data_IF_969149805508
#
_entry.id   IF_969149805508
#
_cell.length_a   1.000
_cell.length_b   1.000
_cell.length_c   1.000
_cell.angle_alpha   90.00
_cell.angle_beta   90.00
_cell.angle_gamma   90.00
#
_symmetry.space_group_name_H-M   'P 1'
#
loop_
_entity.id
_entity.type
_entity.pdbx_description
1 polymer ?
#
# COMPACT_ATOMS: atom_id res chain seq x y z
N UNK A 1 38.32 -24.32 -10.35
CA UNK A 1 37.80 -22.69 -9.84
C UNK A 1 36.67 -22.95 -8.38
N UNK A 2 36.95 -22.54 -7.35
CA UNK A 2 35.91 -22.64 -6.26
C UNK A 2 34.37 -21.79 -7.17
N UNK A 3 33.70 -22.53 -6.16
CA UNK A 3 32.25 -21.56 -6.60
C UNK A 3 32.24 -20.39 -6.11
N UNK A 4 32.12 -19.15 -6.64
CA UNK A 4 31.50 -17.88 -6.51
C UNK A 4 30.20 -18.19 -5.61
N UNK A 5 30.62 -17.74 -4.23
CA UNK A 5 29.54 -17.87 -3.05
C UNK A 5 28.47 -16.78 -3.90
N UNK A 6 27.40 -17.34 -4.40
CA UNK A 6 26.21 -16.26 -4.76
C UNK A 6 26.27 -15.07 -3.25
N UNK A 7 26.21 -13.75 -3.52
CA UNK A 7 25.93 -12.90 -2.13
C UNK A 7 24.74 -12.93 -2.46
N UNK A 8 23.89 -13.17 -1.07
CA UNK A 8 23.00 -13.52 -1.07
C UNK A 8 22.47 -11.84 -0.69
N UNK A 9 21.40 -11.01 -1.41
CA UNK A 9 21.35 -9.66 -1.32
C UNK A 9 20.13 -9.45 -0.24
N UNK A 10 19.84 -8.86 0.99
CA UNK A 10 19.37 -8.88 2.19
C UNK A 10 18.51 -8.91 1.44
N UNK A 11 17.07 -9.60 1.97
CA UNK A 11 15.86 -9.38 1.98
C UNK A 11 15.01 -8.25 2.35
N UNK A 12 14.43 -7.61 0.82
CA UNK A 12 13.85 -6.18 0.98
C UNK A 12 12.64 -6.27 2.16
N UNK A 13 12.74 -4.83 2.70
CA UNK A 13 12.04 -4.57 3.36
C UNK A 13 10.48 -4.35 3.27
N UNK A 14 9.29 -4.73 3.15
CA UNK A 14 7.67 -4.21 2.68
C UNK A 14 7.18 -3.54 3.70
N UNK A 15 6.78 -2.44 4.03
CA UNK A 15 5.95 -1.93 5.10
C UNK A 15 4.65 -1.80 4.52
N UNK A 16 3.69 -2.75 5.37
CA UNK A 16 2.06 -2.72 5.10
C UNK A 16 1.85 -2.23 6.36
N UNK A 17 0.66 -1.62 5.74
CA UNK A 17 -0.18 -0.66 6.81
C UNK A 17 -1.43 -1.06 7.34
N UNK A 18 -1.66 -1.32 8.38
CA UNK A 18 -3.09 -2.24 8.75
C UNK A 18 -4.15 -2.34 8.85
N UNK A 19 -4.24 -0.60 7.64
CA UNK A 19 -5.38 -0.02 7.37
C UNK A 19 -6.46 0.11 8.69
N UNK A 20 -7.65 0.37 8.31
CA UNK A 20 -8.49 1.11 9.10
C UNK A 20 -9.02 -0.46 10.36
N UNK A 21 -8.26 -0.61 12.17
CA UNK A 21 -8.40 -1.45 12.98
C UNK A 21 -9.43 -2.08 13.47
N UNK A 22 -10.73 -1.12 13.11
CA UNK A 22 -11.75 -1.58 12.98
C UNK A 22 -12.41 -2.26 11.70
N UNK A 23 -11.66 -2.46 10.77
CA UNK A 23 -12.23 -3.14 9.51
C UNK A 23 -11.44 -4.84 9.40
N UNK A 24 -11.23 -5.48 8.66
CA UNK A 24 -10.60 -6.73 7.70
C UNK A 24 -9.01 -6.71 7.98
N UNK A 25 -8.19 -5.71 7.94
CA UNK A 25 -7.10 -5.26 7.58
C UNK A 25 -6.11 -5.73 9.03
N UNK A 26 -6.24 -5.65 10.35
CA UNK A 26 -5.49 -6.75 11.54
C UNK A 26 -5.11 -8.20 10.81
N UNK A 27 -6.69 -8.76 10.67
CA UNK A 27 -6.71 -10.30 10.29
C UNK A 27 -6.09 -10.69 8.93
N UNK A 28 -5.61 -9.81 7.99
CA UNK A 28 -4.92 -10.38 7.09
C UNK A 28 -3.71 -9.81 7.30
N UNK A 29 -3.48 -8.37 7.95
CA UNK A 29 -1.78 -8.62 8.66
C UNK A 29 -1.04 -9.60 9.26
N UNK A 30 -2.30 -10.42 10.14
CA UNK A 30 -1.59 -11.64 11.03
C UNK A 30 -1.28 -13.33 10.10
N UNK A 31 -2.28 -13.03 8.84
CA UNK A 31 -2.06 -14.07 8.32
C UNK A 31 -1.02 -13.68 7.23
N UNK A 32 -0.65 -12.53 6.47
CA UNK A 32 0.43 -12.38 5.62
C UNK A 32 1.82 -12.37 6.69
N UNK A 33 1.74 -12.04 8.27
CA UNK A 33 3.53 -12.42 8.89
C UNK A 33 3.40 -14.16 8.97
N UNK A 34 2.41 -15.18 8.53
CA UNK A 34 2.18 -16.42 9.04
C UNK A 34 2.66 -16.83 6.98
N UNK A 35 2.58 -16.24 6.26
CA UNK A 35 2.72 -16.99 4.58
C UNK A 35 4.02 -17.24 4.39
N UNK A 36 4.59 -18.54 4.24
CA UNK A 36 5.73 -18.87 4.26
C UNK A 36 6.28 -18.29 2.68
N UNK A 37 5.18 -18.34 1.69
CA UNK A 37 5.95 -17.95 0.72
C UNK A 37 5.99 -16.34 0.58
N UNK A 38 5.68 -15.53 1.62
CA UNK A 38 5.97 -13.76 1.25
C UNK A 38 7.14 -14.26 2.75
N UNK A 39 7.35 -14.35 3.52
CA UNK A 39 8.54 -14.33 4.42
C UNK A 39 10.16 -15.16 3.57
N UNK A 40 9.88 -15.16 2.52
CA UNK A 40 10.92 -16.28 1.44
C UNK A 40 11.23 -14.98 0.40
N UNK A 41 10.64 -13.78 0.50
CA UNK A 41 10.61 -12.92 -0.90
C UNK A 41 10.85 -11.86 0.02
N UNK A 42 10.33 -11.09 1.34
CA UNK A 42 10.40 -9.88 2.12
C UNK A 42 10.96 -9.98 3.29
N UNK A 43 11.21 -9.38 3.91
CA UNK A 43 10.70 -8.90 5.86
C UNK A 43 9.71 -7.99 5.96
N UNK A 44 7.87 -8.87 5.77
CA UNK A 44 7.57 -7.51 5.67
C UNK A 44 7.05 -7.15 7.32
N UNK A 45 6.84 -5.95 7.14
CA UNK A 45 6.98 -4.95 8.85
C UNK A 45 5.52 -4.25 8.81
N UNK A 46 4.16 -4.76 9.66
CA UNK A 46 3.15 -4.18 9.71
C UNK A 46 3.50 -2.78 10.37
N UNK A 47 2.82 -1.60 10.08
CA UNK A 47 2.76 -0.32 10.76
C UNK A 47 1.42 -0.26 11.18
N UNK A 48 1.12 -0.35 12.49
CA UNK A 48 -0.06 -0.50 13.06
C UNK A 48 -0.04 -0.42 14.57
N UNK A 49 -1.14 -1.24 15.23
CA UNK A 49 -1.15 -1.24 16.67
C UNK A 49 -1.37 -2.67 17.53
N UNK A 50 0.11 -3.28 18.11
CA UNK A 50 0.85 -4.62 18.35
C UNK A 50 -0.82 -4.88 19.29
N UNK A 51 -1.01 -3.70 20.55
CA UNK A 51 -1.91 -4.34 21.15
C UNK A 51 -3.36 -4.84 20.49
N UNK A 52 -3.61 -4.06 19.25
CA UNK A 52 -4.93 -4.41 18.40
C UNK A 52 -4.60 -5.92 18.14
N UNK A 53 -3.63 -6.17 17.28
CA UNK A 53 -3.05 -7.20 16.30
C UNK A 53 -2.85 -8.69 17.57
N UNK A 54 -2.36 -8.31 19.04
CA UNK A 54 -2.68 -9.28 19.81
C UNK A 54 -3.47 -10.11 20.32
N UNK A 55 -4.59 -8.68 20.56
CA UNK A 55 -6.35 -9.02 20.88
C UNK A 55 -6.89 -9.95 19.51
N UNK A 56 -6.85 -9.55 18.34
CA UNK A 56 -7.26 -10.37 17.13
C UNK A 56 -7.10 -11.50 16.78
N UNK A 57 -5.26 -11.74 17.43
CA UNK A 57 -4.60 -12.79 16.83
C UNK A 57 -5.42 -13.86 18.19
N UNK A 58 -5.61 -13.54 19.30
CA UNK A 58 -6.13 -14.16 20.50
C UNK A 58 -7.73 -14.86 20.00
N UNK A 59 -8.36 -13.98 19.41
CA UNK A 59 -9.41 -14.12 19.11
C UNK A 59 -10.12 -15.22 17.76
N UNK A 60 -9.02 -14.96 17.15
CA UNK A 60 -9.26 -15.83 16.03
C UNK A 60 -8.60 -16.85 16.03
N UNK A 61 -7.81 -17.01 16.98
CA UNK A 61 -6.39 -18.39 17.69
C UNK A 61 -5.10 -17.98 16.03
N UNK A 62 -4.86 -17.31 15.67
CA UNK A 62 -3.43 -16.58 14.86
C UNK A 62 -2.25 -16.73 15.47
N UNK A 63 -1.05 -16.51 15.05
CA UNK A 63 0.08 -16.39 15.86
C UNK A 63 0.38 -15.42 15.38
N UNK A 64 0.37 -14.03 16.45
CA UNK A 64 0.96 -12.91 16.70
C UNK A 64 2.59 -13.12 16.49
N UNK A 65 3.15 -12.54 16.00
CA UNK A 65 5.08 -12.42 16.05
C UNK A 65 5.15 -11.65 17.62
N UNK A 66 6.44 -12.02 17.79
CA UNK A 66 7.38 -11.81 18.89
C UNK A 66 7.50 -10.33 18.89
N UNK A 67 8.34 -10.25 18.15
CA UNK A 67 8.89 -9.26 16.99
C UNK A 67 8.56 -8.19 17.32
N UNK A 68 7.96 -7.42 18.37
CA UNK A 68 7.48 -5.60 17.89
C UNK A 68 8.62 -4.39 18.11
N UNK A 69 8.43 -3.23 17.30
CA UNK A 69 9.24 -2.52 17.42
C UNK A 69 8.47 -1.47 17.68
N UNK A 70 8.77 -0.45 18.70
CA UNK A 70 8.07 0.80 18.88
C UNK A 70 8.67 1.77 17.64
N UNK A 71 7.71 2.85 17.08
CA UNK A 71 8.02 3.23 15.92
C UNK A 71 8.92 4.51 16.51
N UNK A 72 9.44 5.06 17.80
CA UNK A 72 10.69 5.92 18.07
C UNK A 72 11.39 5.23 17.89
N UNK A 73 12.01 3.54 18.69
CA UNK A 73 13.08 3.10 18.43
C UNK A 73 13.69 2.89 16.75
N UNK A 74 12.16 2.56 15.90
CA UNK A 74 12.40 2.58 14.29
C UNK A 74 12.85 3.66 13.73
N UNK A 75 11.81 4.60 14.15
CA UNK A 75 13.15 5.97 13.96
C UNK A 75 14.37 6.40 13.77
N UNK A 76 15.00 6.36 14.87
CA UNK A 76 16.22 6.59 15.36
C UNK A 76 17.12 5.08 15.21
N UNK A 77 16.63 3.98 14.12
CA UNK A 77 17.68 2.92 13.34
C UNK A 77 17.69 1.80 13.70
N UNK A 78 16.64 1.62 14.77
CA UNK A 78 16.62 0.02 15.11
C UNK A 78 15.71 -1.05 14.25
N UNK A 79 16.55 -2.21 13.53
CA UNK A 79 16.04 -2.70 12.86
C UNK A 79 15.58 -4.01 12.72
N UNK A 80 14.61 -4.82 12.66
CA UNK A 80 14.23 -6.30 12.82
C UNK A 80 14.51 -6.82 11.86
N UNK A 81 15.16 -8.10 12.23
CA UNK A 81 15.60 -9.00 11.06
C UNK A 81 14.80 -10.06 11.13
N UNK A 82 13.39 -10.10 11.63
CA UNK A 82 12.36 -11.19 10.89
C UNK A 82 11.05 -10.44 11.04
N UNK A 83 9.88 -11.23 10.48
CA UNK A 83 8.80 -10.28 10.13
C UNK A 83 8.13 -9.61 11.35
N UNK A 84 7.95 -8.12 11.64
CA UNK A 84 7.67 -7.23 12.90
C UNK A 84 6.56 -6.75 12.36
N UNK A 85 6.23 -6.15 14.05
CA UNK A 85 4.98 -5.32 14.11
C UNK A 85 6.23 -4.26 14.30
N UNK A 86 5.68 -2.79 13.56
CA UNK A 86 5.97 -1.37 14.28
C UNK A 86 4.77 -0.43 14.87
N UNK A 87 5.22 -0.62 15.68
CA UNK A 87 4.19 -0.44 16.96
C UNK A 87 4.04 1.18 16.75
N UNK A 88 2.50 1.65 16.40
CA UNK A 88 2.07 2.97 15.99
C UNK A 88 0.91 3.29 16.87
N UNK A 89 0.84 3.32 18.10
CA UNK A 89 -0.33 3.35 18.92
C UNK A 89 -0.74 4.59 18.63
N UNK A 90 -2.30 4.69 18.49
CA UNK A 90 -3.09 6.12 18.63
C UNK A 90 -3.95 6.18 19.81
N UNK A 91 -3.88 7.32 20.57
CA UNK A 91 -4.66 7.31 21.86
C UNK A 91 -5.98 7.03 21.79
N UNK A 92 -5.85 5.72 22.74
CA UNK A 92 -7.90 5.02 22.55
C UNK A 92 -7.86 4.22 21.64
N UNK A 93 -6.79 3.98 20.90
CA UNK A 93 -6.78 2.69 20.14
C UNK A 93 -7.26 1.38 20.86
N UNK A 94 -7.58 1.56 22.13
CA UNK A 94 -7.90 0.13 22.67
C UNK A 94 -9.18 -0.33 22.73
N UNK A 95 -9.89 1.36 22.21
CA UNK A 95 -11.58 1.20 22.64
C UNK A 95 -12.24 1.04 21.04
N UNK A 96 -11.21 0.98 20.01
CA UNK A 96 -12.08 0.38 18.72
C UNK A 96 -12.59 -0.96 18.76
N UNK A 97 -13.63 -0.91 18.65
CA UNK A 97 -14.62 -2.18 17.91
C UNK A 97 -14.47 -2.58 16.70
N UNK A 98 -14.33 -3.75 16.40
CA UNK A 98 -14.74 -4.13 15.19
C UNK A 98 -15.80 -4.22 14.60
N UNK A 99 -15.95 -3.37 13.22
CA UNK A 99 -17.54 -3.46 12.66
C UNK A 99 -17.69 -2.27 13.19
N UNK A 100 -17.07 -1.40 14.02
CA UNK A 100 -17.64 -0.05 14.12
C UNK A 100 -16.43 1.40 13.62
N UNK A 101 -17.60 1.46 13.23
CA UNK A 101 -16.67 3.20 12.83
C UNK A 101 -16.12 4.32 13.59
N UNK A 102 -14.82 4.94 13.88
CA UNK A 102 -14.65 6.05 14.72
C UNK A 102 -13.73 6.30 14.44
N UNK A 103 -14.00 7.82 14.97
CA UNK A 103 -12.77 9.05 14.83
C UNK A 103 -11.35 8.18 15.13
N UNK A 104 -11.36 7.02 16.29
CA UNK A 104 -9.98 6.78 16.24
C UNK A 104 -9.59 5.73 15.43
N UNK A 105 -10.82 5.38 15.03
CA UNK A 105 -9.75 4.01 13.97
C UNK A 105 -9.30 4.51 12.33
N UNK A 106 -9.78 5.97 12.10
CA UNK A 106 -9.75 6.80 11.04
C UNK A 106 -8.18 7.39 11.30
N UNK A 107 -8.08 8.13 12.53
CA UNK A 107 -6.97 8.84 13.05
C UNK A 107 -5.60 7.53 13.03
N UNK A 108 -6.18 6.24 13.67
CA UNK A 108 -5.02 5.11 13.66
C UNK A 108 -4.58 4.51 11.79
N UNK A 109 -5.69 5.20 11.28
CA UNK A 109 -5.61 4.41 9.72
C UNK A 109 -4.42 5.44 9.14
N UNK A 110 -4.80 6.62 8.85
CA UNK A 110 -3.82 7.83 8.57
C UNK A 110 -2.27 7.64 9.27
N UNK A 111 -2.25 7.30 10.47
CA UNK A 111 -0.50 7.42 11.27
C UNK A 111 0.06 6.19 10.29
N UNK A 112 -0.70 4.90 10.27
CA UNK A 112 -0.04 3.81 9.94
C UNK A 112 0.40 3.86 8.33
N UNK A 113 -0.49 5.23 7.69
CA UNK A 113 -0.05 5.15 6.23
C UNK A 113 1.36 6.13 6.28
N UNK A 114 1.07 7.85 7.25
CA UNK A 114 2.18 8.53 7.17
C UNK A 114 3.09 7.42 7.60
N UNK A 115 3.68 6.96 8.65
CA UNK A 115 4.66 6.33 9.38
C UNK A 115 5.47 5.41 8.01
N UNK A 116 4.92 4.44 7.23
CA UNK A 116 4.88 3.60 6.19
C UNK A 116 5.53 4.82 5.08
N UNK A 117 4.95 6.02 4.91
CA UNK A 117 5.06 6.70 4.29
C UNK A 117 6.33 7.39 4.35
N UNK A 118 6.51 8.11 5.36
CA UNK A 118 8.14 8.58 6.11
C UNK A 118 8.89 7.51 5.98
N UNK A 119 8.76 6.53 6.21
CA UNK A 119 10.25 5.01 6.39
C UNK A 119 9.70 4.90 4.69
N UNK A 120 9.27 4.99 3.95
CA UNK A 120 9.77 4.39 2.42
C UNK A 120 10.55 5.58 1.86
N UNK A 121 10.01 7.13 2.08
CA UNK A 121 11.31 8.38 1.80
C UNK A 121 12.70 8.55 1.91
N UNK A 122 12.38 7.73 3.30
CA UNK A 122 13.93 7.19 4.04
C UNK A 122 14.28 6.42 3.43
N UNK A 123 13.99 5.50 2.79
CA UNK A 123 14.44 4.30 2.10
C UNK A 123 14.67 3.53 3.02
N UNK A 124 13.72 3.11 4.26
CA UNK A 124 14.04 2.11 5.10
C UNK A 124 13.18 1.22 5.06
N UNK A 125 11.89 1.34 4.16
CA UNK A 125 11.68 0.43 3.83
C UNK A 125 11.67 0.32 2.07
N UNK A 126 11.04 -0.87 1.07
CA UNK A 126 11.54 -1.03 -0.23
C UNK A 126 10.06 -0.81 -0.84
N UNK A 127 8.77 -1.30 0.13
CA UNK A 127 7.70 -0.76 -0.96
C UNK A 127 6.66 -0.57 0.24
N UNK A 128 5.53 -0.34 -0.13
CA UNK A 128 4.10 -0.21 0.94
C UNK A 128 3.10 -1.26 0.08
N UNK A 129 2.78 -1.85 1.13
CA UNK A 129 1.69 -2.31 0.93
C UNK A 129 0.38 -1.92 1.83
N UNK A 130 -1.12 -1.37 1.05
CA UNK A 130 -1.76 -0.76 2.02
C UNK A 130 -2.92 -2.24 2.67
N UNK A 131 -3.34 -1.80 3.36
CA UNK A 131 -4.77 -2.56 3.77
C UNK A 131 -5.85 -1.86 4.04
N UNK A 132 -7.13 -2.04 3.42
CA UNK A 132 -8.31 -1.60 3.79
C UNK A 132 -8.62 -0.36 5.00
N UNK A 133 -9.25 0.50 3.90
CA UNK A 133 -9.46 1.91 5.43
C UNK A 133 -10.46 2.07 4.96
N UNK A 134 -11.69 2.65 5.94
CA UNK A 134 -12.49 3.70 5.75
C UNK A 134 -12.53 5.04 5.47
N UNK A 135 -12.78 5.20 4.50
CA UNK A 135 -13.33 6.58 4.49
C UNK A 135 -14.21 8.05 5.23
N UNK A 136 -15.15 7.11 6.04
CA UNK A 136 -16.02 7.98 6.76
C UNK A 136 -15.09 7.28 7.66
N UNK A 137 -14.48 7.05 8.40
CA UNK A 137 -13.74 7.00 9.84
C UNK A 137 -12.66 8.13 9.86
N UNK A 138 -11.54 8.31 8.65
CA UNK A 138 -10.73 8.96 8.04
C UNK A 138 -11.84 10.28 8.43
N UNK A 139 -13.03 10.83 7.58
CA UNK A 139 -13.47 12.21 7.79
C UNK A 139 -14.12 12.52 9.30
N UNK A 140 -14.61 11.47 10.21
CA UNK A 140 -14.88 11.44 11.32
C UNK A 140 -13.51 12.06 12.13
N UNK A 141 -12.19 11.72 11.43
CA UNK A 141 -11.18 12.07 12.52
C UNK A 141 -10.57 13.29 11.90
N UNK A 142 -11.40 14.14 11.16
CA UNK A 142 -11.22 15.67 10.39
C UNK A 142 -10.19 15.43 9.43
N UNK A 143 -9.95 14.62 9.10
CA UNK A 143 -8.77 13.65 7.47
C UNK A 143 -9.89 13.74 6.56
N UNK A 144 -9.83 14.98 5.69
CA UNK A 144 -10.69 15.17 4.48
C UNK A 144 -9.76 14.44 3.15
N UNK A 145 -9.77 13.76 2.46
CA UNK A 145 -9.31 12.62 1.70
C UNK A 145 -9.72 12.00 0.92
N UNK A 146 -10.33 12.42 -0.77
CA UNK A 146 -11.09 11.65 -1.73
C UNK A 146 -10.75 10.04 -1.52
N UNK A 147 -9.25 9.55 -1.18
CA UNK A 147 -9.05 8.15 -1.03
C UNK A 147 -7.81 8.24 -0.51
N UNK A 148 -6.95 6.81 -0.57
CA UNK A 148 -5.38 6.55 -0.65
C UNK A 148 -4.45 7.07 -1.17
N UNK A 149 -5.05 7.38 -2.64
CA UNK A 149 -4.17 7.21 -3.45
C UNK A 149 -4.06 8.62 -3.84
N UNK A 150 -4.85 9.88 -3.24
CA UNK A 150 -4.64 11.39 -3.32
C UNK A 150 -3.94 11.40 -1.65
N UNK A 151 -4.35 10.80 -0.90
CA UNK A 151 -3.16 10.45 0.33
C UNK A 151 -1.83 10.05 0.14
N UNK A 152 -1.53 9.30 -0.46
CA UNK A 152 -0.05 8.97 -1.21
C UNK A 152 0.51 10.03 -1.60
N UNK A 153 -0.36 10.46 -2.87
CA UNK A 153 0.57 11.38 -3.70
C UNK A 153 0.49 12.79 -3.10
N UNK A 154 -0.21 13.38 -2.07
CA UNK A 154 0.37 14.40 -1.21
C UNK A 154 1.32 13.60 -0.21
N UNK A 155 1.33 12.94 0.54
CA UNK A 155 2.60 12.65 1.33
C UNK A 155 3.62 12.37 0.45
N UNK A 156 4.02 11.81 -0.91
CA UNK A 156 5.18 12.07 -1.16
C UNK A 156 5.42 13.28 -2.45
N UNK A 157 4.75 14.31 -2.32
CA UNK A 157 5.21 15.51 -3.44
C UNK A 157 4.92 14.69 -4.45
N UNK A 158 3.83 14.42 -4.89
CA UNK A 158 3.94 13.42 -6.27
C UNK A 158 2.80 14.15 -7.09
N UNK A 159 2.90 14.79 -8.15
CA UNK A 159 1.68 15.29 -9.36
C UNK A 159 1.42 14.65 -9.94
N UNK A 160 1.94 13.24 -10.41
CA UNK A 160 1.93 12.84 -11.87
C UNK A 160 2.10 11.18 -10.72
N UNK A 161 0.52 10.75 -10.72
CA UNK A 161 0.08 8.97 -10.63
C UNK A 161 -0.81 8.43 -11.43
N UNK A 162 -1.10 6.98 -11.60
CA UNK A 162 -2.28 6.55 -12.46
C UNK A 162 -2.08 5.12 -11.70
N UNK A 163 -3.94 4.46 -11.77
CA UNK A 163 -4.35 3.31 -10.98
C UNK A 163 -3.67 2.22 -12.44
N UNK A 164 -3.15 1.39 -11.98
CA UNK A 164 -2.81 0.49 -12.78
C UNK A 164 -3.38 -0.96 -11.90
N UNK A 165 -3.80 -2.01 -12.64
CA UNK A 165 -4.41 -3.02 -12.16
C UNK A 165 -2.94 -4.02 -13.35
N UNK A 166 -2.83 -5.13 -12.40
CA UNK A 166 -1.52 -6.53 -12.71
C UNK A 166 -2.06 -7.66 -12.54
N UNK A 167 -1.96 -8.50 -12.94
CA UNK A 167 -1.76 -10.09 -13.16
C UNK A 167 -0.59 -10.57 -13.82
N UNK A 168 -0.73 -11.77 -14.20
CA UNK A 168 0.39 -12.79 -14.67
C UNK A 168 0.19 -12.49 -16.00
N UNK A 169 -0.91 -12.99 -16.71
CA UNK A 169 -1.44 -12.61 -17.85
C UNK A 169 -1.82 -11.20 -18.08
N UNK A 170 -2.17 -9.85 -17.85
CA UNK A 170 -2.15 -8.79 -18.09
C UNK A 170 -1.86 -7.50 -17.29
N UNK A 171 -1.79 -6.65 -17.55
CA UNK A 171 -1.25 -5.50 -16.57
C UNK A 171 -2.05 -4.28 -17.65
N UNK A 172 -2.90 -3.43 -16.91
CA UNK A 172 -3.90 -2.43 -17.37
C UNK A 172 -3.50 -0.99 -16.23
N UNK A 173 -3.18 0.02 -17.42
CA UNK A 173 -3.43 1.59 -16.39
C UNK A 173 -4.19 2.09 -16.95
N UNK A 174 -5.24 2.81 -16.35
CA UNK A 174 -6.20 3.51 -16.42
C UNK A 174 -6.41 5.14 -17.11
N UNK A 175 -6.73 5.83 -17.52
CA UNK A 175 -6.07 7.23 -18.15
C UNK A 175 -7.13 7.89 -16.69
N UNK A 176 -8.57 7.58 -16.71
CA UNK A 176 -9.62 7.69 -15.49
C UNK A 176 -10.00 6.79 -15.11
N UNK A 177 -10.55 7.18 -13.50
CA UNK A 177 -10.99 5.92 -12.94
C UNK A 177 -12.04 6.28 -12.51
N UNK A 178 -12.84 6.44 -10.98
CA UNK A 178 -14.38 6.81 -10.50
C UNK A 178 -14.81 8.12 -11.51
N UNK A 179 -15.33 7.67 -12.40
CA UNK A 179 -16.00 9.41 -13.27
C UNK A 179 -16.86 8.59 -13.73
N UNK A 180 -18.30 9.77 -14.02
CA UNK A 180 -19.15 9.23 -14.42
C UNK A 180 -19.07 8.84 -16.37
N UNK A 181 -19.97 8.14 -16.69
CA UNK A 181 -19.42 7.50 -18.34
C UNK A 181 -19.60 9.22 -18.86
N UNK A 182 -20.20 9.58 -18.64
CA UNK A 182 -20.88 11.07 -19.63
C UNK A 182 -19.86 12.00 -19.91
N UNK A 183 -18.94 12.00 -18.24
CA UNK A 183 -17.72 12.76 -18.34
C UNK A 183 -16.70 12.31 -18.84
N UNK A 184 -16.25 11.17 -19.40
CA UNK A 184 -15.21 10.03 -19.72
C UNK A 184 -14.83 11.33 -21.47
N UNK A 185 -15.61 11.86 -22.15
CA UNK A 185 -15.14 12.35 -23.18
C UNK A 185 -14.45 13.97 -22.99
N UNK A 186 -15.03 14.30 -21.62
CA UNK A 186 -14.47 15.49 -21.71
C UNK A 186 -13.47 15.23 -20.35
N UNK A 187 -12.99 14.56 -19.85
CA UNK A 187 -11.69 14.65 -18.69
C UNK A 187 -10.43 13.89 -19.73
N UNK A 188 -10.50 13.58 -20.74
CA UNK A 188 -9.37 13.16 -21.48
C UNK A 188 -8.75 14.34 -21.85
N UNK A 189 -7.37 14.13 -22.58
CA UNK A 189 -6.28 15.07 -22.74
C UNK A 189 -5.50 14.52 -23.48
N UNK A 190 -4.53 15.03 -24.52
CA UNK A 190 -3.61 14.11 -24.75
C UNK A 190 -1.74 14.31 -24.15
N UNK A 191 -2.07 15.27 -22.67
CA UNK A 191 -1.10 15.40 -21.86
C UNK A 191 -1.75 14.31 -20.58
N UNK A 192 -3.14 14.00 -20.50
CA UNK A 192 -3.27 12.75 -19.16
C UNK A 192 -2.99 11.44 -19.87
N UNK A 193 -3.06 11.28 -20.94
CA UNK A 193 -2.91 9.85 -22.06
C UNK A 193 -1.52 9.79 -21.70
N UNK A 194 -0.62 10.68 -22.04
CA UNK A 194 0.91 10.84 -22.50
C UNK A 194 1.48 10.30 -21.08
N UNK A 195 0.77 11.52 -20.14
CA UNK A 195 1.56 10.78 -18.80
C UNK A 195 1.28 9.62 -18.32
N UNK A 196 -0.10 9.09 -18.79
CA UNK A 196 -0.41 7.23 -18.08
C UNK A 196 0.36 6.73 -19.09
N UNK A 197 0.83 6.52 -20.23
CA UNK A 197 1.50 5.79 -20.83
C UNK A 197 3.22 5.86 -20.71
N UNK A 198 3.41 7.07 -20.03
CA UNK A 198 5.09 7.15 -19.66
C UNK A 198 4.96 6.64 -18.63
N UNK A 199 4.11 6.78 -17.21
CA UNK A 199 4.59 5.92 -16.16
C UNK A 199 4.03 4.45 -16.55
N UNK A 200 3.40 4.02 -17.57
CA UNK A 200 3.08 2.44 -17.95
C UNK A 200 4.09 2.07 -17.92
N UNK A 201 4.99 3.03 -19.20
CA UNK A 201 5.88 2.31 -20.02
C UNK A 201 7.37 2.56 -18.41
N UNK A 202 7.28 3.26 -17.75
CA UNK A 202 8.68 3.12 -16.72
C UNK A 202 8.33 2.28 -15.73
N UNK A 203 7.13 1.98 -15.31
CA UNK A 203 7.11 1.05 -14.08
C UNK A 203 7.03 -0.19 -15.11
N UNK A 204 6.43 -0.80 -16.17
CA UNK A 204 6.66 -2.22 -16.48
C UNK A 204 8.29 -2.48 -17.17
N UNK A 205 8.44 -1.28 -17.13
CA UNK A 205 9.96 -1.53 -17.31
C UNK A 205 11.23 -1.78 -16.48
N UNK A 206 10.51 -1.19 -15.43
CA UNK A 206 11.46 -1.69 -13.91
C UNK A 206 11.16 -3.11 -13.37
N UNK A 207 9.92 -3.58 -13.79
CA UNK A 207 9.30 -4.64 -13.20
C UNK A 207 10.23 -6.09 -14.01
N UNK A 208 9.18 -5.98 -15.34
CA UNK A 208 10.15 -6.95 -16.31
C UNK A 208 11.38 -6.55 -16.97
N UNK A 209 12.07 -5.71 -16.38
CA UNK A 209 13.52 -5.28 -17.02
C UNK A 209 13.58 -5.59 -18.58
N UNK A 210 13.09 -5.29 -19.07
CA UNK A 210 12.60 -5.62 -20.43
C UNK A 210 11.84 -4.48 -20.41
N UNK A 211 12.49 -3.53 -22.20
CA UNK A 211 11.49 -2.86 -22.72
C UNK A 211 10.16 -3.16 -22.89
N UNK A 212 8.42 -2.58 -22.65
CA UNK A 212 7.44 -2.88 -22.78
C UNK A 212 6.66 -2.62 -23.85
N UNK A 213 6.43 -3.26 -24.36
CA UNK A 213 4.90 -3.41 -25.52
C UNK A 213 4.00 -2.92 -25.15
N UNK A 214 3.26 -1.81 -25.45
CA UNK A 214 2.00 -0.81 -24.89
C UNK A 214 1.10 -0.60 -25.95
N UNK A 215 -0.30 -1.55 -25.53
CA UNK A 215 -1.78 -1.48 -26.44
C UNK A 215 -2.63 -0.05 -25.80
N UNK A 216 -3.23 0.56 -26.69
CA UNK A 216 -3.85 1.95 -26.23
C UNK A 216 -5.12 1.61 -26.61
N UNK A 217 -5.99 1.17 -26.12
CA UNK A 217 -7.83 0.92 -26.28
C UNK A 217 -7.98 2.45 -26.70
N UNK A 218 -8.35 2.47 -28.19
CA UNK A 218 -9.67 3.57 -28.66
C UNK A 218 -10.51 4.33 -27.80
N UNK A 219 -11.27 5.56 -27.14
CA UNK A 219 -12.12 5.26 -26.66
C UNK A 219 -13.66 5.09 -26.79
N UNK A 220 -13.90 5.24 -28.22
CA UNK A 220 -14.89 4.95 -28.67
C UNK A 220 -14.68 3.28 -29.53
N UNK A 221 -15.58 2.79 -30.06
CA UNK A 221 -16.06 1.54 -30.66
C UNK A 221 -15.17 2.03 -31.91
N UNK A 222 -14.52 0.37 -32.23
CA UNK A 222 -13.40 0.49 -33.36
C UNK A 222 -12.29 1.93 -33.24
N UNK A 223 -12.13 2.40 -32.41
CA UNK A 223 -11.37 3.73 -32.44
C UNK A 223 -11.83 4.59 -33.34
N UNK A 224 -13.20 4.68 -33.37
CA UNK A 224 -13.48 5.70 -34.16
C UNK A 224 -14.10 5.36 -35.21
N UNK A 225 -13.11 4.20 -36.21
CA UNK A 225 -14.01 4.32 -37.84
C UNK A 225 -14.36 5.23 -38.34
N UNK A 226 -12.66 6.12 -38.46
CA UNK A 226 -12.41 7.57 -39.66
C UNK A 226 -13.35 8.52 -39.25
N UNK A 227 -13.65 8.78 -37.92
CA UNK A 227 -14.62 9.50 -37.51
C UNK A 227 -15.32 9.41 -35.66
#
# INVERSE_FOLDING_TARGET
MKPRSKKISPLPYIGITMGDPAGVGPELCLRVLQSHEIVLQCIPLIFGDATILKTVASILKLNCPDSIVDISDWITGKTPSEPSIIHCPVAGSKRIKPGKISSVSGKSAYRYITEAVSSALKKRISAIVTAPICKEALNLAGINYPGHTELLAELTDTENYCMMLTSEKITVSLVTTHIAISELPLALSINKILNVIRLTNQTIKRIKKKQPELIVCGLNPHSGEHG
#
